data_IF_423857933742
#
_entry.id   IF_423857933742
#
_cell.length_a   1.000
_cell.length_b   1.000
_cell.length_c   1.000
_cell.angle_alpha   90.00
_cell.angle_beta   90.00
_cell.angle_gamma   90.00
#
_symmetry.space_group_name_H-M   'P 1'
#
loop_
_entity.id
_entity.type
_entity.pdbx_description
1 polymer ?
#
# COMPACT_ATOMS: atom_id res chain seq x y z
N UNK A 1 -7.51 6.51 -20.93
CA UNK A 1 -7.40 6.06 -19.53
C UNK A 1 -6.30 6.73 -19.28
N UNK A 2 -4.73 6.30 -19.99
CA UNK A 2 -3.06 6.93 -19.71
C UNK A 2 -2.84 7.90 -19.50
N UNK A 3 -3.38 8.78 -19.57
CA UNK A 3 -2.95 10.03 -20.17
C UNK A 3 -4.26 10.98 -18.89
N UNK A 4 -5.21 9.99 -18.23
CA UNK A 4 -5.87 10.47 -17.20
C UNK A 4 -5.13 9.87 -15.77
N UNK A 5 -4.64 8.62 -15.81
CA UNK A 5 -3.63 7.95 -15.35
C UNK A 5 -2.36 9.21 -15.03
N UNK A 6 -1.28 9.56 -15.84
CA UNK A 6 -0.54 10.16 -15.94
C UNK A 6 -0.95 11.93 -15.29
N UNK A 7 -1.81 12.22 -15.37
CA UNK A 7 -2.34 13.79 -15.06
C UNK A 7 -2.99 13.14 -13.53
N UNK A 8 -2.58 12.24 -12.98
CA UNK A 8 -3.24 12.00 -11.06
C UNK A 8 -1.55 11.71 -10.82
N UNK A 9 -0.61 11.70 -10.84
CA UNK A 9 0.33 11.14 -10.47
C UNK A 9 1.32 12.27 -9.24
N UNK A 10 1.05 11.28 -8.28
CA UNK A 10 1.44 12.24 -6.87
C UNK A 10 2.92 10.98 -6.32
N UNK A 11 3.40 11.83 -5.26
CA UNK A 11 4.46 10.93 -4.24
C UNK A 11 4.05 11.11 -2.73
N UNK A 12 4.88 10.30 -2.49
CA UNK A 12 4.56 9.86 -0.69
C UNK A 12 4.56 11.01 -0.30
N UNK A 13 5.94 11.88 -0.31
CA UNK A 13 6.07 13.19 0.51
C UNK A 13 4.77 14.54 0.21
N UNK A 14 4.10 14.38 -0.63
CA UNK A 14 2.94 15.01 -0.73
C UNK A 14 1.87 14.96 0.37
N UNK A 15 2.21 13.81 1.08
CA UNK A 15 1.17 13.26 2.44
C UNK A 15 1.51 13.51 3.48
N UNK A 16 1.15 14.97 4.07
CA UNK A 16 1.76 15.32 5.59
C UNK A 16 1.28 14.85 6.45
N UNK A 17 1.99 13.66 7.46
CA UNK A 17 1.48 12.78 8.63
C UNK A 17 1.88 13.13 9.75
N UNK A 18 2.52 14.66 9.49
CA UNK A 18 2.73 15.36 10.83
C UNK A 18 1.66 15.44 12.05
N UNK A 19 0.48 15.55 12.04
CA UNK A 19 -0.21 15.69 12.81
C UNK A 19 -1.23 14.49 13.56
N UNK A 20 -1.16 13.35 12.12
CA UNK A 20 -1.42 12.43 12.32
C UNK A 20 -1.46 10.99 13.85
N UNK A 21 -0.29 10.99 14.19
CA UNK A 21 0.51 10.50 15.68
C UNK A 21 -0.49 10.94 16.66
N UNK A 22 -1.16 12.32 16.94
CA UNK A 22 -1.92 12.57 17.89
C UNK A 22 -2.77 12.03 17.74
N UNK A 23 -3.92 11.82 16.47
CA UNK A 23 -5.09 11.54 16.28
C UNK A 23 -4.74 9.77 16.96
N UNK A 24 -3.71 9.26 16.44
CA UNK A 24 -3.65 7.64 16.76
C UNK A 24 -3.42 7.42 18.33
N UNK A 25 -2.74 8.55 18.94
CA UNK A 25 -2.48 8.34 20.67
C UNK A 25 -4.13 8.60 21.44
N UNK A 26 -4.47 10.19 20.93
CA UNK A 26 -5.37 10.16 21.60
C UNK A 26 -6.50 10.38 21.11
N UNK A 27 -7.08 10.61 19.94
CA UNK A 27 -8.28 10.42 19.82
C UNK A 27 -8.88 8.89 19.46
N UNK A 28 -8.05 8.08 19.05
CA UNK A 28 -8.92 6.39 18.71
C UNK A 28 -8.59 5.91 20.16
N UNK A 29 -9.08 4.70 20.06
CA UNK A 29 -9.08 3.71 20.89
C UNK A 29 -8.95 2.57 20.23
N UNK A 30 -8.70 1.35 21.35
CA UNK A 30 -7.70 0.09 21.31
C UNK A 30 -8.33 -0.49 19.61
N UNK A 31 -9.60 -0.59 19.73
CA UNK A 31 -10.17 -1.35 18.53
C UNK A 31 -10.24 -0.71 16.90
N UNK A 32 -10.29 0.91 17.15
CA UNK A 32 -10.23 1.12 15.87
C UNK A 32 -8.80 1.51 15.62
N UNK A 33 -7.34 1.35 16.25
CA UNK A 33 -6.33 1.26 15.90
C UNK A 33 -6.14 -0.17 15.67
N UNK A 34 -6.31 -0.88 16.39
CA UNK A 34 -6.12 -2.90 15.81
C UNK A 34 -6.97 -2.66 14.24
N UNK A 35 -8.28 -2.17 14.10
CA UNK A 35 -8.85 -2.28 12.95
C UNK A 35 -7.75 -1.43 12.06
N UNK A 36 -7.18 -0.40 12.12
CA UNK A 36 -6.64 0.68 11.13
C UNK A 36 -5.43 -0.19 10.75
N UNK A 37 -4.43 -0.81 11.74
CA UNK A 37 -3.31 -1.72 11.80
C UNK A 37 -3.22 -2.83 10.84
N UNK A 38 -4.63 -3.53 11.00
CA UNK A 38 -4.91 -4.49 10.49
C UNK A 38 -5.26 -4.17 8.73
N UNK A 39 -5.94 -3.53 8.57
CA UNK A 39 -6.44 -2.89 7.27
C UNK A 39 -5.02 -2.40 6.64
N UNK A 40 -3.83 -1.82 7.01
CA UNK A 40 -2.94 -1.07 6.33
C UNK A 40 -1.67 -2.64 6.21
N UNK A 41 -2.35 -2.96 7.01
CA UNK A 41 -1.27 -4.58 7.02
C UNK A 41 -1.64 -5.26 5.72
N UNK A 42 -2.86 -5.44 5.34
CA UNK A 42 -3.39 -5.93 4.88
C UNK A 42 -2.91 -5.56 2.89
N UNK A 43 -2.91 -4.20 3.34
CA UNK A 43 -2.76 -3.21 1.65
C UNK A 43 -1.22 -3.21 1.66
N UNK A 44 -0.59 -3.28 2.19
CA UNK A 44 1.04 -3.03 2.23
C UNK A 44 1.18 -4.61 1.97
N UNK A 45 0.61 -5.59 2.06
CA UNK A 45 1.17 -6.93 1.34
C UNK A 45 0.44 -6.95 0.08
N UNK A 46 -0.48 -6.64 -0.51
CA UNK A 46 -1.71 -6.78 -1.51
C UNK A 46 -0.88 -5.82 -3.10
N UNK A 47 -0.32 -4.91 -2.58
CA UNK A 47 0.18 -4.52 -4.02
C UNK A 47 1.17 -4.82 -4.67
N UNK A 48 2.03 -5.98 -3.80
CA UNK A 48 3.15 -6.15 -4.33
C UNK A 48 2.79 -7.70 -5.56
N UNK A 49 1.42 -8.36 -4.50
CA UNK A 49 1.07 -9.33 -5.23
C UNK A 49 0.48 -8.69 -6.69
N UNK A 50 -0.47 -7.78 -6.43
CA UNK A 50 -0.93 -7.02 -8.34
C UNK A 50 0.73 -6.16 -8.69
N UNK A 51 1.34 -5.63 -8.43
CA UNK A 51 2.79 -5.35 -9.19
C UNK A 51 3.15 -6.72 -10.28
N UNK A 52 3.06 -7.76 -9.26
CA UNK A 52 3.55 -9.16 -9.87
C UNK A 52 3.02 -9.60 -11.04
N UNK A 53 1.64 -9.60 -10.40
CA UNK A 53 1.08 -9.97 -11.55
C UNK A 53 0.62 -8.84 -12.76
N UNK A 54 1.02 -7.89 -12.87
CA UNK A 54 0.62 -6.68 -13.66
C UNK A 54 2.39 -6.78 -14.90
N UNK A 55 3.50 -7.20 -14.09
CA UNK A 55 4.51 -7.63 -14.53
C UNK A 55 4.84 -8.98 -15.13
N UNK A 56 4.33 -9.65 -15.08
CA UNK A 56 4.22 -11.20 -15.41
C UNK A 56 3.43 -11.89 -16.44
N UNK A 57 2.15 -11.15 -16.12
CA UNK A 57 0.53 -11.81 -17.04
C UNK A 57 0.84 -10.67 -18.10
N UNK A 58 -0.24 -9.09 -17.28
CA UNK A 58 -1.37 -8.35 -18.45
C UNK A 58 -0.36 -7.81 -18.98
N UNK A 59 1.30 -7.36 -18.60
CA UNK A 59 1.84 -6.77 -19.72
C UNK A 59 2.39 -7.43 -20.56
N UNK A 60 2.64 -8.22 -20.05
CA UNK A 60 3.38 -9.36 -21.05
C UNK A 60 2.68 -9.98 -21.91
N UNK A 61 1.55 -10.31 -21.62
CA UNK A 61 0.02 -10.59 -22.39
C UNK A 61 -0.15 -9.88 -23.33
N UNK A 62 -0.46 -8.73 -23.07
CA UNK A 62 -1.19 -7.67 -24.13
C UNK A 62 -0.15 -6.87 -25.13
N UNK A 63 -0.68 -6.66 -26.26
CA UNK A 63 0.27 -6.60 -27.44
C UNK A 63 0.31 -5.18 -27.74
N UNK A 64 -1.16 -4.36 -26.87
CA UNK A 64 -1.48 -2.88 -27.50
C UNK A 64 -0.29 -2.29 -26.81
N UNK A 65 0.28 -1.05 -27.51
CA UNK A 65 1.07 -0.32 -27.07
C UNK A 65 0.84 0.82 -25.91
N UNK A 66 -0.95 1.48 -26.20
CA UNK A 66 -1.32 2.25 -25.54
C UNK A 66 -1.67 1.58 -23.84
N UNK A 67 -1.92 0.30 -24.09
CA UNK A 67 -2.44 -0.95 -22.99
C UNK A 67 -1.25 -0.88 -21.97
N UNK A 68 -0.38 -1.18 -22.89
CA UNK A 68 1.44 -1.38 -22.31
C UNK A 68 1.53 0.12 -21.29
N UNK A 69 1.27 1.24 -21.93
CA UNK A 69 1.60 2.44 -20.96
C UNK A 69 0.78 2.97 -20.29
N UNK A 70 -0.25 2.57 -20.60
CA UNK A 70 -1.14 2.05 -18.98
C UNK A 70 -0.46 1.62 -17.92
N UNK A 71 -0.44 -0.01 -18.00
CA UNK A 71 0.26 -0.66 -16.96
C UNK A 71 1.18 -0.17 -16.95
N UNK A 72 2.39 0.64 -17.31
CA UNK A 72 3.67 1.25 -17.17
C UNK A 72 3.43 1.82 -15.97
N UNK A 73 2.61 2.78 -16.13
CA UNK A 73 2.31 3.84 -15.09
C UNK A 73 1.45 3.49 -13.87
N UNK A 74 0.67 1.99 -14.17
CA UNK A 74 0.11 1.91 -13.06
C UNK A 74 0.81 0.78 -12.17
N UNK A 75 1.99 0.20 -12.45
CA UNK A 75 2.95 -0.68 -11.82
C UNK A 75 3.92 0.18 -11.11
N UNK A 76 4.25 1.56 -11.30
CA UNK A 76 4.84 2.85 -10.96
C UNK A 76 3.87 3.40 -9.89
N UNK A 77 2.80 3.52 -10.29
CA UNK A 77 1.99 4.02 -8.95
C UNK A 77 1.23 2.86 -8.22
N UNK A 78 1.06 1.55 -7.92
CA UNK A 78 1.27 0.56 -7.28
C UNK A 78 2.52 0.62 -6.29
N UNK A 79 3.85 0.93 -6.78
CA UNK A 79 4.83 0.54 -5.62
C UNK A 79 5.06 2.37 -4.88
N UNK A 80 4.36 3.45 -5.22
CA UNK A 80 4.10 4.64 -4.79
C UNK A 80 3.13 4.10 -3.39
N UNK A 81 2.04 3.17 -3.79
CA UNK A 81 1.29 3.12 -2.74
C UNK A 81 1.51 2.11 -1.68
N UNK A 82 2.40 1.09 -2.31
CA UNK A 82 3.81 0.00 -1.29
C UNK A 82 3.94 0.72 -0.10
N UNK A 83 4.63 2.20 -0.86
CA UNK A 83 5.88 3.02 0.08
C UNK A 83 4.70 3.59 1.02
N UNK A 84 3.59 4.35 0.34
CA UNK A 84 2.84 5.28 1.45
C UNK A 84 2.01 4.23 2.54
N UNK A 85 1.68 2.75 2.75
CA UNK A 85 1.62 1.95 3.28
C UNK A 85 2.45 1.54 4.13
N UNK A 86 3.77 1.65 3.77
CA UNK A 86 4.61 0.99 4.42
C UNK A 86 5.03 2.85 5.87
N UNK A 87 5.31 3.50 5.25
CA UNK A 87 5.03 4.76 5.36
C UNK A 87 4.33 5.42 6.80
N UNK A 88 2.77 4.11 6.81
CA UNK A 88 2.05 4.73 7.17
C UNK A 88 2.15 3.61 8.52
N UNK A 89 2.08 2.19 8.46
CA UNK A 89 2.61 1.23 9.46
C UNK A 89 4.05 1.86 10.29
N UNK A 90 4.83 2.09 9.40
CA UNK A 90 6.25 2.82 10.39
C UNK A 90 5.96 4.30 11.49
N UNK A 91 5.22 5.24 11.19
CA UNK A 91 4.59 6.48 11.52
C UNK A 91 3.99 5.94 12.53
N UNK A 92 2.47 5.05 12.74
CA UNK A 92 1.97 4.72 13.61
C UNK A 92 2.00 3.70 14.56
N UNK A 93 2.61 2.47 14.02
CA UNK A 93 3.20 1.09 15.00
C UNK A 93 4.88 1.93 15.65
N UNK A 94 4.89 1.58 17.02
CA UNK A 94 5.84 1.91 17.32
C UNK A 94 6.99 0.78 18.20
N UNK A 95 5.90 -0.32 18.07
CA UNK A 95 6.22 -1.53 18.57
C UNK A 95 6.70 -2.32 17.50
N UNK A 96 8.43 -2.49 17.44
CA UNK A 96 9.27 -3.39 16.60
C UNK A 96 8.75 -4.77 16.18
N UNK A 97 8.41 -5.06 17.05
CA UNK A 97 7.90 -6.35 16.88
C UNK A 97 6.39 -6.31 16.54
N UNK A 98 5.30 -5.76 16.61
CA UNK A 98 4.22 -5.61 16.46
C UNK A 98 4.56 -5.18 14.16
N UNK A 99 5.40 -4.18 14.08
CA UNK A 99 5.48 -3.89 13.31
C UNK A 99 5.67 -5.05 12.08
N UNK A 100 7.36 -6.26 13.27
CA UNK A 100 7.70 -7.43 11.51
C UNK A 100 6.23 -8.41 11.70
N UNK A 101 5.43 -8.05 12.33
CA UNK A 101 3.91 -8.80 12.57
C UNK A 101 3.16 -7.99 11.39
N UNK A 102 3.21 -7.02 11.25
CA UNK A 102 1.99 -6.44 10.13
C UNK A 102 2.85 -6.73 9.05
N UNK A 103 4.11 -6.24 8.86
CA UNK A 103 4.73 -6.22 7.22
C UNK A 103 4.80 -7.91 6.33
N UNK A 104 4.66 -8.81 7.64
CA UNK A 104 4.67 -9.85 7.51
C UNK A 104 3.44 -11.00 6.94
N UNK A 105 2.20 -9.72 6.99
CA UNK A 105 0.94 -10.36 7.38
C UNK A 105 0.35 -11.37 6.63
N UNK A 106 0.87 -11.68 5.04
CA UNK A 106 0.67 -13.21 4.67
C UNK A 106 0.86 -13.81 5.33
N UNK A 107 1.81 -13.97 5.95
CA UNK A 107 2.35 -15.62 6.89
C UNK A 107 1.51 -15.26 8.55
N UNK A 108 1.66 -13.74 8.67
CA UNK A 108 1.51 -13.82 10.38
C UNK A 108 -0.05 -13.80 10.56
N UNK A 109 -0.85 -13.47 9.59
CA UNK A 109 -2.08 -12.47 9.80
C UNK A 109 -3.28 -13.50 9.32
N UNK A 110 -4.16 -14.78 9.95
CA UNK A 110 -5.30 -15.39 9.09
C UNK A 110 -5.75 -14.86 8.40
N UNK A 111 -6.13 -13.44 8.39
CA UNK A 111 -7.82 -12.96 8.06
C UNK A 111 -6.46 -12.25 7.20
N UNK A 112 -5.95 -12.15 6.56
CA UNK A 112 -4.74 -11.59 5.21
C UNK A 112 -4.42 -12.50 4.33
N UNK A 113 -4.21 -13.88 4.50
CA UNK A 113 -3.46 -14.99 3.94
C UNK A 113 -4.48 -15.81 2.98
N UNK A 114 -6.36 -15.27 3.81
CA UNK A 114 -7.01 -15.87 2.62
C UNK A 114 -7.72 -15.64 1.06
#
# INVERSE_FOLDING_TARGET
MYKKAVASFWTVEEVDLSKDLQDWDNALNSDERHFISYVLAFFAASDGIVVENLVERFAREVQVTEVRCFYGFQMAIENIHSEMYSLLIETYIRDPEEKDTLFRAIETLPCVKK
#
